data_IF_177764639286
#
_entry.id   IF_177764639286
#
_cell.length_a   1.000
_cell.length_b   1.000
_cell.length_c   1.000
_cell.angle_alpha   90.00
_cell.angle_beta   90.00
_cell.angle_gamma   90.00
#
_symmetry.space_group_name_H-M   'P 1'
#
loop_
_entity.id
_entity.type
_entity.pdbx_description
1 polymer ?
#
# COMPACT_ATOMS: atom_id res chain seq x y z
N UNK A 1 -3.27 -11.59 -18.19
CA UNK A 1 -3.12 -10.45 -17.42
C UNK A 1 -2.20 -10.98 -16.32
N UNK A 2 -1.74 -10.25 -15.39
CA UNK A 2 -0.53 -10.19 -14.66
C UNK A 2 -1.40 -10.34 -13.25
N UNK A 3 -0.94 -11.50 -12.31
CA UNK A 3 -1.78 -11.95 -11.34
C UNK A 3 -0.85 -11.27 -9.82
N UNK A 4 -1.13 -10.89 -9.24
CA UNK A 4 -0.55 -10.28 -7.96
C UNK A 4 -0.67 -10.72 -6.41
N UNK A 5 -0.01 -11.41 -5.69
CA UNK A 5 -0.64 -11.58 -4.18
C UNK A 5 0.02 -10.27 -3.27
N UNK A 6 -0.98 -9.49 -2.89
CA UNK A 6 -0.28 -8.97 -2.01
C UNK A 6 -0.34 -9.01 -0.29
N UNK A 7 0.42 -9.00 0.03
CA UNK A 7 0.19 -9.21 1.77
C UNK A 7 0.68 -8.08 2.90
N UNK A 8 0.02 -7.75 3.15
CA UNK A 8 -0.35 -6.48 4.52
C UNK A 8 -1.16 -6.40 5.43
N UNK A 9 -0.62 -6.24 6.29
CA UNK A 9 -1.93 -6.79 7.68
C UNK A 9 -2.78 -5.54 7.78
N UNK A 10 -2.45 -4.66 7.57
CA UNK A 10 -3.32 -3.37 7.68
C UNK A 10 -4.52 -3.65 6.46
N UNK A 11 -5.96 -3.77 6.91
CA UNK A 11 -6.79 -4.03 6.13
C UNK A 11 -7.54 -2.57 5.09
N UNK A 12 -6.66 -2.17 5.50
CA UNK A 12 -7.10 -0.41 4.84
C UNK A 12 -5.94 -0.03 3.30
N UNK A 13 -4.73 -0.04 4.14
CA UNK A 13 -4.12 -0.17 3.13
C UNK A 13 -3.54 -1.26 2.07
N UNK A 14 -3.50 -2.06 2.34
CA UNK A 14 -4.20 -3.50 1.45
C UNK A 14 -5.33 -3.45 0.48
N UNK A 15 -6.11 -2.95 0.97
CA UNK A 15 -7.51 -2.54 -0.10
C UNK A 15 -6.99 -0.95 -1.04
N UNK A 16 -6.26 -0.64 -0.68
CA UNK A 16 -5.65 0.82 -1.25
C UNK A 16 -5.07 0.49 -2.23
N UNK A 17 -3.98 -0.31 -2.08
CA UNK A 17 -2.33 -0.71 -2.71
C UNK A 17 -3.28 -1.99 -3.88
N UNK A 18 -4.39 -2.59 -3.57
CA UNK A 18 -5.15 -3.67 -4.18
C UNK A 18 -5.68 -3.10 -5.52
N UNK A 19 -6.59 -2.00 -4.76
CA UNK A 19 -7.48 -1.18 -6.18
C UNK A 19 -6.70 -0.36 -6.98
N UNK A 20 -5.37 0.28 -6.28
CA UNK A 20 -4.53 1.06 -7.25
C UNK A 20 -3.60 -0.09 -8.32
N UNK A 21 -3.71 -0.91 -7.95
CA UNK A 21 -2.77 -2.06 -8.78
C UNK A 21 -3.68 -2.72 -9.75
N UNK A 22 -4.98 -3.05 -9.57
CA UNK A 22 -6.42 -3.36 -9.87
C UNK A 22 -6.13 -2.51 -11.15
N UNK A 23 -6.47 -0.96 -11.37
CA UNK A 23 -6.34 -0.36 -12.06
C UNK A 23 -5.21 0.38 -13.15
N UNK A 24 -4.07 -0.23 -12.77
CA UNK A 24 -3.15 -0.82 -13.41
C UNK A 24 -3.20 -1.84 -14.39
N UNK A 25 -4.09 -2.86 -14.63
CA UNK A 25 -4.48 -3.54 -14.86
C UNK A 25 -4.41 -5.28 -14.59
N UNK A 26 -3.53 -5.21 -13.51
CA UNK A 26 -2.98 -5.97 -12.65
C UNK A 26 -4.37 -6.68 -11.65
N UNK A 27 -3.97 -8.47 -11.88
CA UNK A 27 -5.25 -9.49 -11.26
C UNK A 27 -4.66 -9.44 -9.84
N UNK A 28 -5.42 -8.73 -8.54
CA UNK A 28 -4.91 -8.68 -7.47
C UNK A 28 -5.59 -9.92 -5.96
N UNK A 29 -5.00 -10.35 -5.58
CA UNK A 29 -5.10 -11.34 -4.56
C UNK A 29 -4.77 -10.54 -3.45
N UNK A 30 -4.94 -10.20 -2.25
CA UNK A 30 -4.69 -9.73 -0.88
C UNK A 30 -5.07 -10.98 0.02
N UNK A 31 -3.88 -10.33 0.69
CA UNK A 31 -3.46 -11.76 2.26
C UNK A 31 -3.16 -10.13 4.03
N UNK A 32 -4.00 -10.76 4.67
CA UNK A 32 -3.36 -9.87 5.27
C UNK A 32 -2.33 -10.50 6.58
N UNK A 33 -1.47 -11.32 6.20
CA UNK A 33 -0.33 -11.62 7.40
C UNK A 33 0.01 -13.30 6.08
N UNK A 34 1.30 -13.80 6.62
CA UNK A 34 2.23 -14.48 5.89
C UNK A 34 1.41 -16.27 6.00
N UNK A 35 0.18 -16.65 6.97
CA UNK A 35 -0.48 -17.68 6.97
C UNK A 35 -1.25 -17.68 5.63
N UNK A 36 -2.57 -16.55 5.87
CA UNK A 36 -2.78 -16.08 4.70
C UNK A 36 -2.65 -16.71 3.15
N UNK A 37 -1.44 -15.76 3.26
CA UNK A 37 -0.70 -15.75 1.83
C UNK A 37 -0.13 -17.55 1.13
N UNK A 38 0.55 -17.64 2.55
CA UNK A 38 0.53 -19.11 1.84
C UNK A 38 -0.68 -20.37 1.70
N UNK A 39 -1.43 -20.07 2.34
CA UNK A 39 -2.73 -20.90 2.25
C UNK A 39 -3.74 -20.67 0.86
N UNK A 40 -2.87 -19.33 0.08
CA UNK A 40 -3.06 -18.65 -1.70
C UNK A 40 -2.44 -19.71 -2.45
N UNK A 41 -0.84 -19.35 -2.43
CA UNK A 41 0.22 -19.86 -2.63
C UNK A 41 -0.07 -21.16 -3.00
N UNK A 42 -0.71 -22.23 -2.06
CA UNK A 42 -0.83 -23.43 -2.73
C UNK A 42 -2.33 -24.05 -3.62
N UNK A 43 -2.95 -22.63 -3.68
CA UNK A 43 -4.04 -22.57 -4.82
C UNK A 43 -4.02 -22.18 -6.02
N UNK A 44 -3.29 -21.66 -6.16
CA UNK A 44 -3.01 -20.57 -7.17
C UNK A 44 -1.27 -20.31 -7.03
N UNK A 45 -0.46 -20.36 -8.05
CA UNK A 45 0.84 -19.25 -8.53
C UNK A 45 0.76 -18.11 -9.08
N UNK A 46 0.67 -16.78 -8.02
CA UNK A 46 0.86 -15.64 -8.65
C UNK A 46 2.25 -15.34 -9.70
N UNK A 47 2.28 -14.55 -10.61
CA UNK A 47 3.64 -13.92 -11.04
C UNK A 47 4.17 -13.29 -10.02
N UNK A 48 3.74 -12.71 -9.10
CA UNK A 48 4.77 -11.81 -8.19
C UNK A 48 3.77 -11.47 -7.19
N UNK A 49 4.75 -11.29 -5.87
CA UNK A 49 4.62 -11.20 -4.49
C UNK A 49 4.90 -10.23 -3.90
N UNK A 50 4.05 -9.07 -3.73
CA UNK A 50 4.70 -7.96 -2.74
C UNK A 50 4.25 -7.63 -1.35
N UNK A 51 4.87 -7.98 -0.16
CA UNK A 51 4.78 -8.22 1.20
C UNK A 51 5.37 -7.17 2.17
N UNK A 52 4.65 -6.92 3.16
CA UNK A 52 4.98 -6.24 4.12
C UNK A 52 6.05 -6.93 4.46
N UNK A 53 6.99 -6.72 5.45
CA UNK A 53 7.68 -7.23 6.44
C UNK A 53 7.05 -7.78 8.09
N UNK A 54 6.46 -6.43 8.69
CA UNK A 54 5.97 -6.27 9.66
C UNK A 54 4.35 -6.60 9.64
N UNK A 55 4.35 -8.11 10.07
CA UNK A 55 2.97 -8.67 10.23
C UNK A 55 3.02 -9.68 11.25
N UNK A 56 1.55 -9.46 11.76
CA UNK A 56 1.30 -10.69 13.09
C UNK A 56 1.53 -12.28 12.83
N UNK A 57 1.57 -12.88 13.39
CA UNK A 57 1.37 -14.65 13.05
C UNK A 57 2.92 -14.67 12.67
N UNK A 58 2.51 -15.11 10.87
CA UNK A 58 4.26 -15.40 10.65
C UNK A 58 4.58 -13.66 9.08
N UNK A 59 5.43 -13.16 10.27
CA UNK A 59 5.86 -12.05 9.47
C UNK A 59 6.43 -12.26 7.95
N UNK A 60 6.92 -11.03 7.01
CA UNK A 60 7.48 -11.07 5.66
C UNK A 60 8.50 -11.93 5.49
N UNK A 61 9.40 -11.91 6.39
CA UNK A 61 10.90 -12.91 6.57
C UNK A 61 10.27 -14.93 6.49
N UNK A 62 9.70 -14.81 7.16
CA UNK A 62 9.05 -16.10 7.33
C UNK A 62 8.50 -15.97 6.42
N UNK A 63 7.49 -16.30 5.32
CA UNK A 63 6.57 -16.02 4.27
C UNK A 63 7.74 -16.67 2.90
N UNK A 64 8.81 -15.33 3.05
CA UNK A 64 10.17 -15.52 2.39
C UNK A 64 10.19 -17.07 2.48
N UNK A 65 10.98 -17.02 3.63
CA UNK A 65 11.87 -18.58 3.70
C UNK A 65 11.17 -19.26 3.16
N UNK A 66 9.96 -19.78 3.64
CA UNK A 66 8.88 -20.74 3.17
C UNK A 66 8.75 -20.55 1.57
N UNK A 67 8.77 -19.36 0.90
CA UNK A 67 8.59 -19.31 -0.37
C UNK A 67 9.98 -20.05 -0.69
N UNK A 68 11.19 -19.53 -0.35
CA UNK A 68 12.25 -19.85 -1.12
C UNK A 68 12.78 -21.25 -0.55
N UNK A 69 12.24 -22.32 0.40
CA UNK A 69 11.89 -23.56 0.55
C UNK A 69 11.32 -24.71 -0.52
N UNK A 70 9.87 -23.93 -0.84
CA UNK A 70 9.05 -24.67 -1.60
C UNK A 70 9.26 -24.69 -3.40
N UNK A 71 10.14 -25.60 -4.11
CA UNK A 71 10.63 -26.39 -5.06
C UNK A 71 9.22 -25.27 -6.15
N UNK A 72 8.04 -25.26 -5.72
CA UNK A 72 7.08 -24.78 -6.78
C UNK A 72 7.46 -23.18 -6.97
N UNK A 73 7.92 -22.51 -5.41
CA UNK A 73 7.81 -20.68 -5.56
C UNK A 73 8.98 -20.69 -5.50
N UNK A 74 10.18 -21.41 -5.55
CA UNK A 74 11.76 -21.03 -5.02
C UNK A 74 12.08 -19.68 -5.75
N UNK A 75 11.30 -19.89 -7.01
CA UNK A 75 11.86 -18.73 -8.56
C UNK A 75 10.61 -17.59 -8.57
N UNK A 76 9.85 -17.88 -7.49
CA UNK A 76 8.45 -16.33 -7.60
C UNK A 76 8.86 -15.49 -7.02
N UNK A 77 8.44 -14.06 -8.25
CA UNK A 77 9.57 -12.55 -8.10
C UNK A 77 8.57 -12.47 -6.27
N UNK A 78 9.74 -11.71 -5.97
CA UNK A 78 8.85 -11.26 -4.19
C UNK A 78 9.34 -9.89 -4.17
N UNK A 79 8.63 -9.07 -3.86
CA UNK A 79 9.44 -7.51 -3.32
C UNK A 79 8.84 -7.33 -2.09
N UNK A 80 9.83 -6.45 -1.13
CA UNK A 80 9.31 -6.65 0.01
C UNK A 80 8.64 -4.66 0.29
N UNK A 81 7.48 -4.43 0.41
CA UNK A 81 7.42 -3.26 0.60
C UNK A 81 7.42 -2.98 2.12
N UNK A 82 8.20 -1.85 2.91
CA UNK A 82 7.81 -2.28 4.18
C UNK A 82 8.26 -0.35 4.91
N UNK A 83 7.67 -0.20 5.64
CA UNK A 83 7.96 1.08 6.45
C UNK A 83 9.25 1.21 7.31
N UNK A 84 9.99 -0.47 7.46
CA UNK A 84 11.41 0.10 7.89
C UNK A 84 12.69 0.17 7.10
N UNK A 85 12.91 1.30 7.61
CA UNK A 85 14.47 2.33 6.90
C UNK A 85 15.66 1.08 7.62
N UNK A 86 15.75 0.36 7.19
CA UNK A 86 16.99 -0.42 8.37
C UNK A 86 18.05 -1.12 6.70
N UNK A 87 19.28 -0.48 6.94
CA UNK A 87 20.16 -1.23 6.43
C UNK A 87 20.42 -2.93 6.61
N UNK A 88 20.47 -3.39 7.49
CA UNK A 88 20.05 -4.40 7.93
C UNK A 88 19.61 -5.65 8.13
N UNK A 89 18.06 -4.88 7.73
CA UNK A 89 16.77 -5.71 7.41
C UNK A 89 16.84 -5.85 5.83
N UNK A 90 17.12 -4.68 5.10
CA UNK A 90 18.04 -4.87 3.78
C UNK A 90 18.91 -5.76 3.46
N UNK A 91 19.41 -5.61 4.02
CA UNK A 91 20.80 -6.73 3.69
C UNK A 91 19.99 -8.33 4.20
N UNK A 92 19.46 -8.56 5.49
CA UNK A 92 18.38 -9.72 5.55
C UNK A 92 17.80 -9.81 4.40
N UNK A 93 17.38 -9.29 3.85
CA UNK A 93 16.06 -9.34 2.80
C UNK A 93 17.07 -9.73 1.43
N UNK A 94 18.23 -9.19 1.23
CA UNK A 94 19.01 -10.09 0.15
C UNK A 94 19.77 -11.51 0.41
N UNK A 95 19.90 -11.52 1.64
CA UNK A 95 20.72 -12.47 2.01
C UNK A 95 19.27 -14.13 2.17
N UNK A 96 18.11 -13.63 2.68
CA UNK A 96 17.09 -14.52 2.62
C UNK A 96 16.63 -15.13 0.83
N UNK A 97 16.98 -13.99 -0.26
CA UNK A 97 16.60 -14.31 -1.65
C UNK A 97 15.33 -13.52 -1.74
N UNK A 98 15.55 -11.98 -1.14
CA UNK A 98 14.24 -11.91 -1.70
C UNK A 98 14.43 -10.78 -3.05
N UNK A 99 13.83 -10.37 -4.45
CA UNK A 99 13.86 -9.48 -5.37
C UNK A 99 14.27 -8.33 -5.32
N UNK A 100 13.10 -7.53 -4.60
CA UNK A 100 13.79 -6.29 -4.15
C UNK A 100 13.31 -5.78 -2.78
N UNK A 101 13.88 -4.78 -2.48
CA UNK A 101 12.79 -4.21 -1.21
C UNK A 101 12.46 -2.83 -1.28
N UNK A 102 11.68 -2.48 -0.90
CA UNK A 102 11.14 -0.61 -1.55
C UNK A 102 10.80 -0.34 0.23
N UNK A 103 10.88 1.01 0.27
CA UNK A 103 10.73 1.72 1.69
C UNK A 103 8.99 2.07 1.62
N UNK A 104 8.43 2.57 2.49
CA UNK A 104 7.48 3.23 2.12
C UNK A 104 8.24 4.40 2.87
N UNK A 105 7.70 6.06 2.73
CA UNK A 105 6.52 6.18 1.39
C UNK A 105 6.73 5.90 -0.07
N UNK A 106 6.00 5.41 -0.68
CA UNK A 106 5.83 4.76 -1.94
C UNK A 106 5.07 5.28 -2.76
N UNK A 107 5.66 6.14 -4.04
CA UNK A 107 4.60 6.55 -5.19
C UNK A 107 4.10 5.25 -6.34
N UNK A 108 3.04 5.72 -7.33
CA UNK A 108 3.15 4.34 -8.26
C UNK A 108 4.00 4.47 -8.78
N UNK A 109 4.63 5.40 -9.26
CA UNK A 109 5.44 5.51 -10.44
C UNK A 109 6.93 4.31 -10.04
N UNK A 110 7.29 4.31 -8.89
CA UNK A 110 8.44 3.67 -8.16
C UNK A 110 7.86 2.35 -7.75
N UNK A 111 6.41 2.21 -7.23
CA UNK A 111 5.94 0.42 -7.34
C UNK A 111 5.82 0.05 -9.12
N UNK A 112 5.18 0.14 -9.97
CA UNK A 112 5.10 -0.13 -10.94
C UNK A 112 6.52 -0.26 -11.72
N UNK A 113 7.90 0.36 -11.89
CA UNK A 113 8.84 0.18 -12.00
C UNK A 113 9.55 -1.13 -11.37
N UNK A 114 9.09 -0.83 -9.87
CA UNK A 114 9.73 -2.67 -9.04
C UNK A 114 9.24 -3.64 -9.83
N UNK A 115 7.86 -3.95 -10.22
CA UNK A 115 6.89 -4.89 -10.85
C UNK A 115 7.73 -4.75 -12.10
N UNK A 116 7.80 -3.83 -12.88
CA UNK A 116 7.85 -4.04 -14.61
C UNK A 116 9.36 -4.72 -14.35
N UNK A 117 10.48 -4.05 -13.29
CA UNK A 117 11.52 -4.92 -13.65
C UNK A 117 11.65 -6.08 -13.02
N UNK A 118 11.18 -6.49 -12.30
CA UNK A 118 10.62 -8.13 -11.86
C UNK A 118 10.04 -9.19 -12.64
N UNK A 119 8.95 -8.29 -13.05
CA UNK A 119 8.33 -9.28 -14.12
C UNK A 119 9.21 -9.66 -15.42
N UNK A 120 10.07 -8.82 -15.78
CA UNK A 120 10.58 -8.72 -17.12
C UNK A 120 9.83 -8.06 -18.30
N UNK A 121 8.63 -7.57 -17.78
CA UNK A 121 7.82 -7.25 -18.67
C UNK A 121 8.03 -5.81 -18.82
N UNK A 122 7.97 -5.09 -19.95
CA UNK A 122 7.39 -3.49 -20.26
C UNK A 122 6.45 -3.09 -19.41
N UNK A 123 5.82 -3.07 -18.50
CA UNK A 123 4.69 -2.52 -17.78
C UNK A 123 4.32 -0.99 -18.81
N UNK A 124 3.43 -1.35 -19.23
CA UNK A 124 3.11 0.54 -19.78
C UNK A 124 2.79 0.83 -19.19
N UNK A 125 3.61 2.41 -19.25
CA UNK A 125 3.13 3.39 -18.61
C UNK A 125 2.73 4.46 -18.48
N UNK A 126 1.81 3.61 -19.89
CA UNK A 126 0.67 4.53 -20.99
C UNK A 126 -0.62 4.70 -20.07
N UNK A 127 -0.73 5.23 -18.93
CA UNK A 127 -1.80 6.07 -18.55
C UNK A 127 -1.21 7.71 -17.76
N UNK A 128 0.14 8.07 -18.88
CA UNK A 128 0.11 9.31 -17.97
C UNK A 128 -1.33 10.35 -18.56
N UNK A 129 -2.32 9.63 -19.01
CA UNK A 129 -3.66 10.59 -19.05
C UNK A 129 -4.35 10.52 -17.59
N UNK A 130 -3.81 11.49 -16.91
CA UNK A 130 -4.85 12.48 -15.98
C UNK A 130 -6.54 12.10 -15.46
N UNK A 131 -7.10 10.93 -15.09
CA UNK A 131 -8.11 10.37 -14.80
C UNK A 131 -8.01 10.54 -13.46
N UNK A 132 -10.14 11.58 -13.10
CA UNK A 132 -10.04 11.85 -11.52
C UNK A 132 -10.42 11.03 -11.12
N UNK A 133 -10.29 9.42 -11.31
CA UNK A 133 -10.42 8.52 -11.17
C UNK A 133 -8.93 7.95 -9.77
N UNK A 134 -7.71 8.46 -11.20
CA UNK A 134 -6.51 7.78 -10.46
C UNK A 134 -6.01 9.19 -9.11
N UNK A 135 -6.14 10.16 -9.97
CA UNK A 135 -5.64 11.04 -9.06
C UNK A 135 -6.67 10.71 -7.26
N UNK A 136 -7.96 10.38 -7.40
CA UNK A 136 -8.64 9.96 -6.23
C UNK A 136 -7.88 8.67 -5.39
N UNK A 137 -7.78 8.11 -6.06
CA UNK A 137 -6.62 7.06 -5.29
C UNK A 137 -5.38 7.30 -4.95
N UNK A 138 -4.39 8.08 -5.90
CA UNK A 138 -3.14 8.62 -5.49
C UNK A 138 -3.38 9.48 -4.24
N UNK A 139 -4.15 10.74 -4.39
CA UNK A 139 -4.25 11.17 -3.21
C UNK A 139 -4.82 10.42 -1.82
N UNK A 140 -5.20 9.28 -1.99
CA UNK A 140 -5.78 8.77 -0.24
C UNK A 140 -3.98 8.05 0.09
N UNK A 141 -3.63 7.08 -1.46
CA UNK A 141 -2.26 6.54 -1.35
C UNK A 141 -1.20 7.24 -0.69
N UNK A 142 -0.99 8.51 -0.83
CA UNK A 142 0.24 8.97 -0.23
C UNK A 142 -0.14 10.07 1.15
N UNK A 143 -1.66 9.64 1.27
CA UNK A 143 -2.02 10.22 2.73
C UNK A 143 -1.98 9.07 3.58
N UNK A 144 -2.12 7.76 3.14
CA UNK A 144 -1.75 6.40 3.97
C UNK A 144 -0.21 6.28 4.20
N UNK A 145 0.76 6.44 3.33
CA UNK A 145 2.04 6.06 3.34
C UNK A 145 2.77 7.00 3.46
N UNK A 146 2.39 8.61 3.79
CA UNK A 146 3.27 9.84 4.16
C UNK A 146 4.18 10.38 3.38
N UNK A 147 3.36 9.95 1.82
CA UNK A 147 4.14 10.78 0.76
C UNK A 147 3.68 12.17 1.02
N UNK A 148 4.54 12.70 1.36
CA UNK A 148 3.57 14.51 1.46
C UNK A 148 4.42 15.24 0.21
N UNK A 149 4.64 14.80 -0.81
CA UNK A 149 5.41 15.65 -1.71
C UNK A 149 4.52 15.10 -2.89
N UNK A 150 3.81 13.82 -3.07
CA UNK A 150 2.55 13.27 -4.01
C UNK A 150 1.50 14.01 -2.91
N UNK A 151 1.59 14.07 -2.10
CA UNK A 151 0.34 14.23 -1.69
C UNK A 151 -0.25 15.92 -1.79
N UNK A 152 1.07 16.60 -1.58
CA UNK A 152 0.24 17.93 -1.96
C UNK A 152 0.38 18.21 -3.84
N UNK A 153 1.30 17.10 -4.63
CA UNK A 153 0.77 16.92 -6.07
C UNK A 153 -0.75 16.87 -6.33
N UNK A 154 -1.12 15.89 -5.64
CA UNK A 154 -2.59 15.31 -5.91
C UNK A 154 -3.78 16.32 -5.51
N UNK A 155 -3.38 17.18 -4.00
CA UNK A 155 -4.52 17.66 -3.43
C UNK A 155 -4.47 19.19 -3.99
N UNK A 156 -3.17 19.39 -4.91
CA UNK A 156 -3.86 20.67 -5.68
C UNK A 156 -4.96 20.46 -7.06
N UNK A 157 -4.80 18.53 -7.95
CA UNK A 157 -5.81 18.80 -8.48
C UNK A 157 -7.04 17.94 -8.64
N UNK A 158 -7.37 18.32 -7.13
CA UNK A 158 -8.82 17.67 -6.84
C UNK A 158 -9.75 18.59 -6.74
N UNK A 159 -11.09 18.83 -7.06
CA UNK A 159 -12.34 19.63 -6.48
C UNK A 159 -12.44 19.60 -4.87
N UNK A 160 -12.60 18.49 -4.49
CA UNK A 160 -13.06 18.13 -3.32
C UNK A 160 -12.09 17.49 -2.81
N UNK A 161 -11.71 17.70 -1.55
CA UNK A 161 -10.21 17.19 -1.02
C UNK A 161 -10.74 16.27 0.20
N UNK A 162 -12.18 15.96 0.63
CA UNK A 162 -12.77 15.09 1.25
C UNK A 162 -13.52 14.07 0.50
N UNK A 163 -13.22 14.06 -1.08
CA UNK A 163 -13.17 12.93 -1.81
C UNK A 163 -13.40 11.52 -0.99
N UNK A 164 -14.35 10.45 -1.20
CA UNK A 164 -14.15 8.99 -0.41
C UNK A 164 -13.71 8.39 -1.75
N UNK A 165 -12.82 7.31 -0.98
CA UNK A 165 -12.60 6.12 -1.93
C UNK A 165 -14.20 5.48 -1.96
N UNK A 166 -13.67 3.47 -2.92
CA UNK A 166 -14.95 3.09 -2.84
C UNK A 166 -15.76 2.57 -0.95
N UNK A 167 -15.10 2.34 0.02
CA UNK A 167 -15.53 2.58 1.12
C UNK A 167 -16.01 3.99 1.85
N UNK A 168 -16.04 4.90 1.69
CA UNK A 168 -15.71 5.83 2.14
C UNK A 168 -15.21 6.57 2.89
N UNK A 169 -13.75 6.04 2.60
CA UNK A 169 -12.66 6.72 3.40
C UNK A 169 -12.69 8.06 3.04
N UNK A 170 -12.04 9.47 3.61
CA UNK A 170 -11.48 10.08 3.15
C UNK A 170 -9.23 10.31 2.84
N UNK A 171 -8.63 11.33 2.62
CA UNK A 171 -7.68 11.18 2.66
C UNK A 171 -7.21 11.22 3.71
N UNK A 172 -7.96 12.23 4.55
CA UNK A 172 -7.32 12.44 6.35
C UNK A 172 -7.84 11.15 7.07
N UNK A 173 -8.50 10.53 6.85
CA UNK A 173 -8.94 9.25 7.53
C UNK A 173 -7.76 8.05 7.30
N UNK A 174 -7.66 8.06 6.17
CA UNK A 174 -5.86 7.14 5.73
C UNK A 174 -4.93 8.03 6.35
N UNK A 175 -4.67 9.16 6.44
CA UNK A 175 -3.76 9.67 7.34
C UNK A 175 -3.78 9.69 8.72
N UNK A 176 -5.01 10.10 9.07
CA UNK A 176 -5.41 9.26 10.97
C UNK A 176 -4.93 8.08 11.40
N UNK A 177 -5.98 7.23 10.28
CA UNK A 177 -5.56 5.13 10.59
C UNK A 177 -3.65 5.04 10.30
N UNK A 178 -3.44 5.65 9.56
CA UNK A 178 -1.58 5.21 9.40
C UNK A 178 -0.61 6.11 10.28
N UNK A 179 -1.28 7.13 10.77
CA UNK A 179 -0.34 8.14 12.34
C UNK A 179 0.51 8.75 11.49
N UNK A 180 0.46 9.24 10.37
CA UNK A 180 0.26 10.51 9.43
C UNK A 180 0.26 11.80 9.33
N UNK A 181 1.05 12.10 10.49
CA UNK A 181 0.44 13.30 11.29
C UNK A 181 1.07 14.70 10.38
N UNK A 182 2.03 14.49 10.12
CA UNK A 182 2.33 15.38 8.50
C UNK A 182 1.48 15.92 7.91
N UNK A 183 0.82 14.47 7.30
CA UNK A 183 0.02 14.22 5.76
C UNK A 183 -1.51 15.20 6.50
N UNK A 184 -1.91 14.20 7.75
CA UNK A 184 -3.02 14.72 8.45
C UNK A 184 -3.27 16.50 8.90
N UNK A 185 -2.08 16.93 9.09
CA UNK A 185 -2.24 18.85 9.19
C UNK A 185 -1.87 19.18 7.93
N UNK A 186 -1.36 18.47 6.69
CA UNK A 186 -1.21 19.26 5.58
C UNK A 186 -3.12 19.16 4.84
N UNK A 187 -3.66 17.98 4.91
CA UNK A 187 -4.97 17.83 4.55
C UNK A 187 -6.17 19.09 5.32
N UNK A 188 -5.66 18.85 6.41
CA UNK A 188 -6.61 19.74 7.15
C UNK A 188 -6.65 21.19 7.18
N UNK A 189 -5.10 21.93 6.85
CA UNK A 189 -4.91 22.98 5.91
C UNK A 189 -5.58 23.41 4.76
N UNK A 190 -5.40 22.35 3.83
CA UNK A 190 -6.46 22.31 2.36
C UNK A 190 -8.15 22.49 2.84
N UNK A 191 -8.40 22.20 4.26
CA UNK A 191 -9.94 22.80 4.49
C UNK A 191 -10.80 20.84 4.39
N UNK A 192 -9.49 19.27 4.85
CA UNK A 192 -10.57 18.42 5.07
C UNK A 192 -11.03 18.80 6.06
N UNK A 193 -12.62 18.23 6.28
CA UNK A 193 -13.12 18.57 7.17
C UNK A 193 -13.13 17.34 8.14
N UNK A 194 -12.60 17.87 9.44
CA UNK A 194 -12.50 16.78 10.91
C UNK A 194 -13.97 16.12 11.40
N UNK A 195 -14.86 17.02 10.93
CA UNK A 195 -16.22 16.68 11.06
C UNK A 195 -17.40 15.06 10.89
N UNK A 196 -16.57 14.71 9.57
CA UNK A 196 -17.27 13.71 8.89
C UNK A 196 -17.13 12.38 9.83
N UNK A 197 -18.06 11.17 9.64
CA UNK A 197 -17.97 10.65 10.23
C UNK A 197 -16.35 8.97 9.57
N UNK A 198 -16.00 8.30 10.56
CA UNK A 198 -15.64 7.36 9.48
C UNK A 198 -16.97 5.96 9.03
N UNK A 199 -16.80 5.54 8.08
CA UNK A 199 -17.78 4.79 7.66
C UNK A 199 -17.85 3.59 8.80
N UNK A 200 -16.67 2.69 9.36
CA UNK A 200 -16.80 1.58 9.94
C UNK A 200 -17.02 1.67 10.95
N UNK A 201 -17.07 3.04 11.75
CA UNK A 201 -16.92 3.02 13.27
C UNK A 201 -17.94 4.02 13.38
N UNK A 202 -18.13 4.78 12.98
CA UNK A 202 -18.95 6.01 12.93
C UNK A 202 -18.73 7.30 13.52
N UNK A 203 -17.53 7.27 14.13
CA UNK A 203 -16.67 8.30 14.91
C UNK A 203 -16.47 9.11 13.95
N UNK A 204 -16.52 10.49 14.81
CA UNK A 204 -15.91 11.93 13.66
C UNK A 204 -14.25 11.42 13.59
N UNK A 205 -13.68 11.93 12.33
CA UNK A 205 -12.73 11.83 11.75
C UNK A 205 -11.64 12.66 13.25
N UNK A 206 -11.80 13.98 13.60
CA UNK A 206 -11.34 14.85 15.07
C UNK A 206 -11.27 13.78 16.12
N UNK A 207 -12.24 13.01 16.29
CA UNK A 207 -12.61 12.60 17.86
C UNK A 207 -11.42 11.17 18.02
N UNK A 208 -11.30 10.71 16.69
CA UNK A 208 -10.39 9.45 16.11
C UNK A 208 -9.05 10.06 16.23
N UNK A 209 -9.03 10.81 15.78
CA UNK A 209 -7.63 11.33 15.73
C UNK A 209 -7.28 11.76 17.75
N UNK A 210 -8.03 12.46 18.38
CA UNK A 210 -7.85 12.68 19.57
C UNK A 210 -7.40 11.47 20.30
N UNK A 211 -8.58 10.30 19.99
CA UNK A 211 -8.24 8.51 20.66
C UNK A 211 -7.07 8.00 20.30
N UNK A 212 -6.07 8.74 19.78
CA UNK A 212 -4.88 7.76 18.87
C UNK A 212 -3.94 8.96 19.65
N UNK A 213 -4.42 9.83 20.47
CA UNK A 213 -3.22 10.56 20.91
C UNK A 213 -2.37 11.12 19.73
N UNK A 214 -3.34 12.17 18.81
CA UNK A 214 -2.73 12.97 17.73
C UNK A 214 -3.48 13.74 18.03
N UNK A 215 -2.52 15.27 18.48
CA UNK A 215 -3.05 16.51 18.21
C UNK A 215 -3.42 17.01 16.83
N UNK A 216 -4.03 17.55 17.32
CA UNK A 216 -4.44 18.78 15.82
C UNK A 216 -5.19 19.97 16.04
#
# INVERSE_FOLDING_TARGET
MTEILLVEDDESLVRLLGALLEQEGFKVQMATNGDRALRKLEKWLPDLVICDIQMPVLDGFGLLKEVRNNEHWKQLPFIFLTGIESEEKRELSKQLGADDYLTKPINRDQLLQAISLRLGKQVSLTSLNSNRSDNRLLLHLAAANGDLESLKERAAQVDDIDMTDAQGNTALMFAIMMRQVEAAHFLMRQGANPDLRHPATGMRIGAMARAMGLDF
#
